data_IF_871164052491
#
_entry.id   IF_871164052491
#
_cell.length_a   1.000
_cell.length_b   1.000
_cell.length_c   1.000
_cell.angle_alpha   90.00
_cell.angle_beta   90.00
_cell.angle_gamma   90.00
#
_symmetry.space_group_name_H-M   'P 1'
#
loop_
_entity.id
_entity.type
_entity.pdbx_description
1 polymer ?
#
# COMPACT_ATOMS: atom_id res chain seq x y z
N UNK A 1 31.64 -16.74 -20.98
CA UNK A 1 31.36 -17.16 -22.33
C UNK A 1 29.83 -17.50 -21.70
N UNK A 2 29.01 -17.52 -22.62
CA UNK A 2 27.55 -17.32 -22.49
C UNK A 2 26.76 -18.76 -23.04
N UNK A 3 26.02 -19.57 -22.17
CA UNK A 3 25.74 -20.42 -23.40
C UNK A 3 23.92 -20.62 -22.90
N UNK A 4 23.23 -20.35 -23.96
CA UNK A 4 21.47 -19.97 -23.94
C UNK A 4 21.37 -21.85 -24.27
N UNK A 5 20.52 -21.82 -23.33
CA UNK A 5 19.35 -23.20 -24.08
C UNK A 5 18.08 -22.42 -23.92
N UNK A 6 18.06 -23.47 -25.58
CA UNK A 6 16.33 -23.18 -26.11
C UNK A 6 15.41 -23.85 -25.37
N UNK A 7 14.50 -23.19 -24.83
CA UNK A 7 12.49 -23.77 -24.98
C UNK A 7 12.40 -24.40 -26.28
N UNK A 8 11.90 -25.73 -25.40
CA UNK A 8 10.95 -26.48 -26.79
C UNK A 8 9.89 -26.51 -26.61
N UNK A 9 8.70 -26.21 -27.30
CA UNK A 9 7.25 -26.27 -27.30
C UNK A 9 6.70 -27.92 -27.57
N UNK A 10 6.01 -28.54 -26.71
CA UNK A 10 5.28 -29.49 -27.17
C UNK A 10 3.99 -29.12 -26.97
N UNK A 11 3.56 -28.96 -28.58
CA UNK A 11 1.74 -29.01 -28.89
C UNK A 11 1.19 -30.22 -28.92
N UNK A 12 0.01 -30.48 -27.66
CA UNK A 12 -0.63 -31.73 -27.95
C UNK A 12 -1.74 -31.35 -28.29
N UNK A 13 -1.99 -32.12 -29.63
CA UNK A 13 -2.99 -31.99 -29.87
C UNK A 13 -4.54 -32.57 -29.61
N UNK A 14 -5.51 -32.33 -29.21
CA UNK A 14 -6.59 -33.06 -29.21
C UNK A 14 -7.55 -32.94 -30.19
N UNK A 15 -8.14 -33.10 -31.17
CA UNK A 15 -9.23 -33.13 -31.78
C UNK A 15 -10.30 -33.67 -31.34
N UNK A 16 -11.47 -33.00 -31.24
CA UNK A 16 -12.44 -34.06 -31.10
C UNK A 16 -13.43 -32.69 -32.56
N UNK A 17 -13.82 -33.63 -33.78
CA UNK A 17 -14.71 -33.49 -34.94
C UNK A 17 -16.14 -34.02 -34.18
N UNK A 18 -17.25 -33.70 -34.22
CA UNK A 18 -18.27 -34.11 -34.06
C UNK A 18 -19.47 -33.28 -35.27
N UNK A 19 -19.77 -33.23 -36.10
CA UNK A 19 -20.37 -32.76 -37.49
C UNK A 19 -22.16 -32.63 -36.89
N UNK A 20 -22.39 -31.68 -37.27
CA UNK A 20 -24.10 -31.32 -37.86
C UNK A 20 -24.05 -30.13 -38.98
N UNK A 21 -24.87 -30.66 -40.16
CA UNK A 21 -25.16 -30.34 -40.99
C UNK A 21 -25.90 -29.02 -40.94
N UNK A 22 -26.17 -28.15 -41.96
CA UNK A 22 -26.14 -27.73 -43.17
C UNK A 22 -26.68 -26.22 -43.65
N UNK A 23 -26.76 -25.62 -44.25
CA UNK A 23 -27.04 -25.79 -45.97
C UNK A 23 -26.41 -24.34 -46.57
N UNK A 24 -26.30 -24.85 -48.16
CA UNK A 24 -25.20 -24.54 -49.09
C UNK A 24 -26.50 -22.80 -49.34
N UNK A 25 -25.90 -21.74 -49.55
CA UNK A 25 -24.82 -21.21 -50.90
C UNK A 25 -25.73 -19.98 -51.17
N UNK A 26 -25.43 -18.74 -51.38
CA UNK A 26 -25.30 -18.35 -52.57
C UNK A 26 -24.40 -16.93 -52.33
N UNK A 27 -23.28 -16.91 -52.98
CA UNK A 27 -22.38 -15.58 -53.74
C UNK A 27 -22.98 -14.33 -53.72
N UNK A 28 -21.62 -13.23 -53.87
CA UNK A 28 -21.73 -12.09 -53.91
C UNK A 28 -20.81 -11.18 -53.35
N UNK A 29 -19.65 -10.79 -54.07
CA UNK A 29 -17.87 -10.29 -54.25
C UNK A 29 -18.14 -8.74 -53.62
N UNK A 30 -17.84 -8.45 -52.59
CA UNK A 30 -16.98 -7.11 -52.26
C UNK A 30 -17.32 -5.53 -52.92
N UNK A 31 -16.46 -4.82 -52.73
CA UNK A 31 -15.35 -4.51 -51.24
C UNK A 31 -16.68 -3.23 -50.43
N UNK A 32 -15.46 -3.10 -49.24
CA UNK A 32 -14.96 -2.07 -48.31
C UNK A 32 -16.13 -0.98 -47.81
N UNK A 33 -15.62 -0.59 -46.34
CA UNK A 33 -15.68 0.44 -45.83
C UNK A 33 -15.51 0.17 -44.07
N UNK A 34 -14.41 1.18 -43.48
CA UNK A 34 -14.15 1.50 -42.07
C UNK A 34 -14.22 0.33 -41.09
N UNK A 35 -12.87 0.64 -40.73
CA UNK A 35 -12.79 0.15 -38.76
C UNK A 35 -13.19 1.43 -37.95
N UNK A 36 -14.09 1.23 -36.98
CA UNK A 36 -14.26 1.77 -35.92
C UNK A 36 -14.19 1.17 -34.85
N UNK A 37 -12.86 1.65 -34.00
CA UNK A 37 -12.88 0.52 -32.50
C UNK A 37 -13.93 0.99 -31.61
N UNK A 38 -14.38 -0.20 -31.14
CA UNK A 38 -14.91 -0.10 -29.50
C UNK A 38 -14.44 -1.32 -28.66
N UNK A 39 -13.61 -0.88 -27.52
CA UNK A 39 -13.53 -1.72 -26.95
C UNK A 39 -12.40 -1.41 -25.92
N UNK A 40 -13.13 -0.23 -25.32
CA UNK A 40 -12.56 -0.26 -23.76
C UNK A 40 -13.34 0.74 -22.63
N UNK A 41 -14.21 -0.08 -22.15
CA UNK A 41 -15.61 0.12 -21.37
C UNK A 41 -15.91 -0.93 -20.32
N UNK A 42 -14.89 -1.77 -20.16
CA UNK A 42 -15.27 -3.13 -19.33
C UNK A 42 -14.43 -3.85 -18.45
N UNK A 43 -13.47 -2.94 -17.90
CA UNK A 43 -12.49 -4.08 -17.50
C UNK A 43 -12.99 -3.50 -15.83
N UNK A 44 -12.86 -4.56 -15.02
CA UNK A 44 -13.24 -4.02 -13.91
C UNK A 44 -12.08 -3.51 -12.80
N UNK A 45 -11.95 -2.79 -11.71
CA UNK A 45 -11.32 -2.15 -10.99
C UNK A 45 -9.80 -2.46 -10.75
N UNK A 46 -10.03 -4.22 -10.62
CA UNK A 46 -8.49 -4.92 -10.41
C UNK A 46 -7.81 -5.27 -11.38
N UNK A 47 -8.42 -5.43 -12.40
CA UNK A 47 -7.86 -5.29 -14.09
C UNK A 47 -7.12 -4.32 -14.26
N UNK A 48 -7.73 -2.89 -13.88
CA UNK A 48 -7.03 -1.24 -14.19
C UNK A 48 -5.51 -1.12 -13.39
N UNK A 49 -6.06 -1.56 -11.71
CA UNK A 49 -4.83 -1.66 -10.98
C UNK A 49 -3.79 -2.53 -11.28
N UNK A 50 -4.12 -3.79 -11.90
CA UNK A 50 -3.03 -4.09 -12.36
C UNK A 50 -1.87 -3.76 -13.28
N UNK A 51 -2.76 -3.11 -14.05
CA UNK A 51 -1.99 -2.43 -15.59
C UNK A 51 -1.57 -0.83 -15.04
N UNK A 52 -1.86 -0.44 -13.92
CA UNK A 52 -1.52 1.09 -13.51
C UNK A 52 0.28 0.48 -12.63
N UNK A 53 -0.01 -0.74 -11.79
CA UNK A 53 0.78 -1.48 -11.29
C UNK A 53 2.31 -1.88 -12.00
N UNK A 54 1.90 -2.30 -13.12
CA UNK A 54 2.75 -2.53 -13.85
C UNK A 54 3.23 -1.10 -14.73
N UNK A 55 3.03 -0.11 -14.80
CA UNK A 55 3.25 0.91 -15.55
C UNK A 55 4.33 1.71 -14.70
N UNK A 56 4.29 1.54 -12.95
CA UNK A 56 4.81 1.92 -12.19
C UNK A 56 5.83 1.32 -11.47
N UNK A 57 6.30 0.02 -12.00
CA UNK A 57 7.42 -0.56 -11.40
C UNK A 57 8.33 -0.44 -12.28
N UNK A 58 8.47 0.72 -13.34
CA UNK A 58 9.87 1.64 -14.02
C UNK A 58 10.27 2.62 -13.19
N UNK A 59 9.06 3.34 -12.59
CA UNK A 59 9.90 4.65 -11.66
C UNK A 59 9.73 4.31 -10.23
N UNK A 60 11.28 4.06 -9.40
CA UNK A 60 11.08 3.83 -8.34
C UNK A 60 10.98 5.23 -8.15
N UNK A 61 9.52 5.77 -7.62
CA UNK A 61 9.95 7.41 -7.01
C UNK A 61 8.90 7.75 -5.64
N UNK A 62 9.53 6.73 -4.47
CA UNK A 62 9.11 6.89 -2.85
C UNK A 62 9.83 8.75 -2.53
N UNK A 63 10.16 9.58 -3.30
CA UNK A 63 10.56 10.74 -3.16
C UNK A 63 9.87 11.73 -2.87
N UNK A 64 9.08 12.22 -4.51
CA UNK A 64 8.06 12.82 -4.61
C UNK A 64 6.75 13.04 -3.23
N UNK A 65 6.50 11.67 -3.07
CA UNK A 65 5.19 11.28 -2.19
C UNK A 65 5.87 12.37 -0.73
N UNK A 66 6.92 11.66 -0.24
CA UNK A 66 8.23 11.97 1.29
C UNK A 66 7.79 13.34 1.56
N UNK A 67 8.47 14.06 0.02
CA UNK A 67 8.75 15.94 -0.10
C UNK A 67 7.43 16.37 0.52
N UNK A 68 6.49 16.34 -0.61
CA UNK A 68 4.81 16.82 -0.51
C UNK A 68 4.24 16.52 1.18
N UNK A 69 4.28 15.28 1.79
CA UNK A 69 3.81 15.17 2.85
C UNK A 69 5.18 15.54 4.40
N UNK A 70 6.34 16.21 3.53
CA UNK A 70 7.16 17.02 4.66
C UNK A 70 6.70 18.37 4.23
N UNK A 71 6.59 19.07 3.50
CA UNK A 71 5.96 20.32 2.93
C UNK A 71 5.04 20.28 3.99
N UNK A 72 3.90 19.48 4.23
CA UNK A 72 2.36 19.55 4.20
C UNK A 72 2.45 19.91 5.74
N UNK A 73 3.44 18.88 6.55
CA UNK A 73 3.31 18.60 8.38
C UNK A 73 4.50 20.02 8.58
N UNK A 74 5.15 20.87 7.76
CA UNK A 74 5.85 22.16 7.76
C UNK A 74 4.77 23.06 7.88
N UNK A 75 4.09 22.92 7.08
CA UNK A 75 2.78 23.95 6.80
C UNK A 75 1.59 24.19 7.27
N UNK A 76 0.81 22.98 7.22
CA UNK A 76 -0.38 22.81 8.10
C UNK A 76 -1.31 23.63 6.54
N UNK A 77 -0.70 22.98 5.37
CA UNK A 77 -1.62 24.00 4.77
C UNK A 77 -1.83 22.79 3.58
N UNK A 78 -3.08 22.76 1.92
CA UNK A 78 -2.90 21.92 1.22
C UNK A 78 -1.60 22.07 0.41
N UNK A 79 -0.99 21.40 0.83
CA UNK A 79 0.21 20.86 -0.90
C UNK A 79 0.13 20.10 -2.13
N UNK A 80 0.66 20.07 -3.10
CA UNK A 80 0.85 19.79 -4.40
C UNK A 80 0.98 18.17 -4.13
N UNK A 81 0.99 16.91 -4.16
CA UNK A 81 1.38 15.88 -4.25
C UNK A 81 0.90 14.98 -5.48
N UNK A 82 1.64 13.65 -6.03
CA UNK A 82 1.56 13.33 -7.23
C UNK A 82 0.08 12.82 -7.80
N UNK A 83 -0.47 12.37 -6.35
CA UNK A 83 -1.98 12.04 -6.17
C UNK A 83 -3.07 12.93 -6.27
N UNK A 84 -2.87 14.45 -6.27
CA UNK A 84 -3.47 15.39 -6.08
C UNK A 84 -3.21 16.48 -4.96
N UNK A 85 -3.71 16.88 -4.13
CA UNK A 85 -3.69 17.56 -2.88
C UNK A 85 -3.38 16.94 -1.64
N UNK A 86 -3.03 17.27 -0.55
CA UNK A 86 -2.49 16.84 0.51
C UNK A 86 -2.99 17.60 1.46
N UNK A 87 -3.57 17.13 3.11
CA UNK A 87 -2.91 18.77 3.93
C UNK A 87 -2.64 17.45 5.38
N UNK A 88 -2.38 17.85 6.21
CA UNK A 88 -2.11 17.04 7.64
C UNK A 88 -3.49 17.57 8.50
N UNK A 89 -3.74 16.24 8.82
CA UNK A 89 -5.08 16.53 9.42
C UNK A 89 -4.73 16.11 10.94
N UNK A 90 -4.13 14.76 11.33
CA UNK A 90 -3.21 14.89 12.55
C UNK A 90 -2.14 14.14 12.71
N UNK A 91 -1.41 14.29 13.98
CA UNK A 91 -0.55 13.11 14.04
C UNK A 91 -0.31 12.37 15.60
N UNK A 92 -0.53 11.40 15.08
CA UNK A 92 -0.28 10.03 15.70
C UNK A 92 1.22 9.86 17.19
N UNK A 93 0.93 9.53 18.33
CA UNK A 93 1.76 9.76 19.19
C UNK A 93 1.91 8.72 20.13
N UNK A 94 2.79 7.68 20.50
CA UNK A 94 2.95 6.55 21.16
C UNK A 94 3.94 6.75 22.31
N UNK A 95 3.92 6.76 23.18
CA UNK A 95 5.49 6.41 24.78
C UNK A 95 5.94 5.67 24.02
N UNK A 96 5.75 4.22 23.63
CA UNK A 96 5.88 3.03 23.88
C UNK A 96 7.18 2.66 22.39
N UNK A 97 6.73 3.43 21.24
CA UNK A 97 7.57 3.25 20.07
C UNK A 97 7.91 5.06 20.27
N UNK A 98 8.07 5.75 21.60
CA UNK A 98 8.49 7.07 21.21
C UNK A 98 8.42 8.12 20.72
N UNK A 99 7.26 8.03 19.79
CA UNK A 99 6.70 8.95 19.38
C UNK A 99 5.60 9.60 20.33
N UNK A 100 7.00 10.98 21.56
CA UNK A 100 6.39 11.57 21.79
C UNK A 100 6.04 12.95 21.83
N UNK A 101 6.54 13.65 20.49
CA UNK A 101 6.69 14.96 20.44
C UNK A 101 8.04 15.51 20.57
N UNK A 102 9.08 14.55 21.00
CA UNK A 102 10.91 15.18 21.08
C UNK A 102 11.82 14.65 19.96
N UNK A 103 12.44 15.70 19.97
CA UNK A 103 13.73 14.74 19.12
C UNK A 103 14.47 13.78 19.49
N UNK A 104 13.42 12.65 20.14
CA UNK A 104 14.12 12.04 20.58
C UNK A 104 14.16 10.92 19.15
N UNK A 105 15.29 9.76 19.34
CA UNK A 105 15.24 8.61 18.22
C UNK A 105 14.44 7.90 18.98
N UNK A 106 12.93 7.25 18.09
CA UNK A 106 12.14 6.36 17.97
C UNK A 106 12.48 4.96 18.97
N UNK A 107 11.87 4.14 19.53
CA UNK A 107 11.91 3.11 20.50
C UNK A 107 12.03 1.74 19.73
N UNK A 108 12.67 1.00 19.36
CA UNK A 108 12.33 -0.31 19.04
C UNK A 108 11.26 -1.07 19.70
N UNK A 109 10.69 -1.81 18.93
CA UNK A 109 10.20 -2.91 19.46
C UNK A 109 10.63 -4.37 19.32
N UNK A 110 11.39 -4.93 20.46
CA UNK A 110 11.61 -6.29 20.39
C UNK A 110 10.33 -7.26 20.11
N UNK A 111 10.40 -8.15 18.77
CA UNK A 111 9.65 -9.27 18.66
C UNK A 111 10.47 -10.42 18.29
N UNK A 112 10.94 -10.82 19.31
CA UNK A 112 11.98 -12.35 19.24
C UNK A 112 13.19 -11.67 18.58
N UNK A 113 13.33 -12.14 17.62
CA UNK A 113 14.79 -11.88 16.84
C UNK A 113 14.44 -10.21 15.55
N UNK A 114 13.20 -9.92 15.63
CA UNK A 114 13.35 -8.62 14.65
C UNK A 114 12.67 -7.33 15.43
N UNK A 115 13.29 -6.55 15.12
CA UNK A 115 12.88 -5.09 15.36
C UNK A 115 11.89 -4.38 14.51
N UNK A 116 11.49 -3.75 15.25
CA UNK A 116 10.11 -3.06 14.42
C UNK A 116 10.48 -1.67 15.02
N UNK A 117 10.65 -0.27 13.89
CA UNK A 117 10.70 0.41 14.33
C UNK A 117 9.33 1.62 13.64
N UNK A 118 8.54 2.03 14.27
CA UNK A 118 7.37 2.83 13.77
C UNK A 118 7.84 4.36 13.86
N UNK A 119 8.35 5.06 12.87
CA UNK A 119 9.00 6.63 12.69
C UNK A 119 8.03 8.09 13.04
N UNK A 120 6.85 7.75 12.34
CA UNK A 120 6.04 8.15 12.27
C UNK A 120 4.63 7.52 12.08
N UNK A 121 3.50 8.27 12.51
CA UNK A 121 1.97 7.86 12.01
C UNK A 121 1.06 9.43 11.95
N UNK A 122 0.99 9.87 10.32
CA UNK A 122 0.56 10.98 10.18
C UNK A 122 -1.05 10.60 9.39
N UNK A 123 -2.15 11.59 9.57
CA UNK A 123 -3.86 11.59 9.23
C UNK A 123 -3.65 12.35 8.84
N UNK A 124 -3.68 11.98 7.03
CA UNK A 124 -3.69 13.63 6.12
C UNK A 124 -5.16 13.39 5.53
N UNK A 125 -5.85 14.39 4.83
CA UNK A 125 -6.40 14.84 3.83
C UNK A 125 -6.23 14.64 2.82
N UNK A 126 -6.74 14.43 1.58
CA UNK A 126 -6.97 14.65 0.02
C UNK A 126 -8.12 14.59 -0.58
N UNK A 127 -7.43 15.62 -1.51
CA UNK A 127 -8.37 16.08 -2.44
C UNK A 127 -7.62 15.44 -4.04
N UNK A 128 -8.18 14.63 -4.30
CA UNK A 128 -7.25 13.99 -5.46
C UNK A 128 -7.41 14.57 -6.77
N UNK A 129 -6.83 14.32 -7.48
CA UNK A 129 -6.59 14.73 -9.14
C UNK A 129 -7.88 13.89 -9.73
N UNK A 130 -8.04 14.20 -11.09
CA UNK A 130 -9.36 13.61 -12.07
C UNK A 130 -8.49 11.83 -12.30
N UNK A 131 -7.49 11.21 -12.45
CA UNK A 131 -6.57 10.71 -12.84
C UNK A 131 -6.55 9.74 -11.73
N UNK A 132 -6.18 10.04 -10.43
CA UNK A 132 -5.87 9.65 -9.20
C UNK A 132 -7.14 8.94 -8.65
N UNK A 133 -8.51 10.20 -8.89
CA UNK A 133 -9.63 9.67 -8.30
C UNK A 133 -10.10 8.07 -8.66
N UNK A 134 -10.21 7.97 -10.22
CA UNK A 134 -10.59 6.78 -10.81
C UNK A 134 -9.92 5.85 -10.35
N UNK A 135 -8.40 6.03 -10.21
CA UNK A 135 -7.57 4.58 -10.30
C UNK A 135 -6.79 4.37 -9.17
N UNK A 136 -6.94 5.32 -7.79
CA UNK A 136 -6.64 5.08 -6.51
C UNK A 136 -7.71 5.20 -5.97
N UNK A 137 -8.66 6.16 -6.32
CA UNK A 137 -9.61 6.36 -4.69
C UNK A 137 -10.73 5.98 -4.74
N UNK A 138 -11.34 5.18 -6.39
CA UNK A 138 -12.49 4.73 -5.90
C UNK A 138 -13.57 5.60 -6.59
N UNK A 139 -13.27 6.51 -7.24
CA UNK A 139 -14.34 8.22 -7.07
C UNK A 139 -14.28 9.12 -6.39
N UNK A 140 -13.79 8.80 -5.01
CA UNK A 140 -14.05 9.62 -4.31
C UNK A 140 -13.30 11.21 -4.59
N UNK A 141 -14.31 11.79 -4.74
CA UNK A 141 -13.71 13.51 -4.28
C UNK A 141 -12.77 14.14 -3.11
N UNK A 142 -13.07 13.09 -1.76
CA UNK A 142 -12.22 13.55 -0.51
C UNK A 142 -11.67 12.23 0.12
N UNK A 143 -10.73 11.85 0.58
CA UNK A 143 -10.25 10.77 1.06
C UNK A 143 -9.25 11.29 2.29
N UNK A 144 -9.26 10.27 3.59
CA UNK A 144 -8.68 10.38 4.49
C UNK A 144 -8.01 9.37 4.30
N UNK A 145 -6.81 9.70 5.15
CA UNK A 145 -5.64 8.26 4.62
C UNK A 145 -4.86 7.96 6.01
N UNK A 146 -4.46 6.98 6.62
CA UNK A 146 -3.17 7.00 7.86
C UNK A 146 -2.13 6.86 6.93
N UNK A 147 -0.74 7.49 7.51
CA UNK A 147 0.36 7.28 6.82
C UNK A 147 1.35 6.59 7.82
N UNK A 148 2.02 5.80 7.65
CA UNK A 148 3.11 4.54 8.74
C UNK A 148 4.34 4.90 8.15
N UNK A 149 4.48 5.45 8.67
CA UNK A 149 6.72 5.00 8.38
C UNK A 149 7.34 3.97 9.39
N UNK A 150 7.73 2.91 8.80
CA UNK A 150 8.36 1.69 9.58
C UNK A 150 9.47 1.40 8.79
N UNK A 151 10.50 1.08 10.06
CA UNK A 151 11.59 0.27 9.78
C UNK A 151 11.38 -1.45 10.50
N UNK A 152 12.18 -2.16 9.54
CA UNK A 152 12.08 -3.77 10.14
C UNK A 152 13.36 -3.93 10.21
N UNK A 153 13.84 -4.79 11.26
CA UNK A 153 15.72 -5.76 11.43
C UNK A 153 15.26 -7.10 11.66
N UNK A 154 15.36 -7.44 10.62
CA UNK A 154 15.74 -9.29 11.30
C UNK A 154 17.37 -8.91 11.92
N UNK A 155 17.60 -9.70 13.54
CA UNK A 155 18.99 -9.37 13.76
C UNK A 155 19.48 -11.05 13.84
N UNK A 156 18.32 -11.96 13.28
CA UNK A 156 19.02 -13.63 13.32
C UNK A 156 19.69 -14.10 12.29
N UNK A 157 19.97 -15.19 12.04
CA UNK A 157 20.68 -15.88 10.48
C UNK A 157 19.55 -16.36 9.98
N UNK A 158 18.55 -16.96 10.72
CA UNK A 158 17.64 -17.69 10.51
C UNK A 158 16.42 -16.82 9.34
N UNK A 159 15.65 -17.46 8.40
CA UNK A 159 15.03 -16.61 8.42
C UNK A 159 13.34 -16.28 8.71
N UNK A 160 13.08 -15.19 8.11
CA UNK A 160 12.14 -15.02 8.87
C UNK A 160 10.86 -14.34 8.27
N UNK A 161 9.54 -14.27 8.08
CA UNK A 161 8.41 -13.75 7.87
C UNK A 161 7.84 -12.84 8.74
N UNK A 162 7.66 -11.30 8.65
CA UNK A 162 6.98 -10.50 9.55
C UNK A 162 6.25 -9.50 8.59
N UNK A 163 4.95 -9.51 8.44
CA UNK A 163 4.33 -8.32 8.01
C UNK A 163 3.38 -7.37 8.81
N UNK A 164 4.23 -6.06 9.12
CA UNK A 164 3.88 -5.17 10.40
C UNK A 164 3.36 -4.51 8.88
N UNK A 165 3.19 -4.01 7.92
CA UNK A 165 2.88 -3.14 6.61
C UNK A 165 1.29 -4.28 6.55
N UNK A 166 0.92 -5.17 7.00
CA UNK A 166 -0.38 -5.53 6.85
C UNK A 166 -0.87 -5.51 8.00
N UNK A 167 -0.56 -4.11 9.13
CA UNK A 167 -1.13 -4.36 10.49
C UNK A 167 -3.11 -3.71 9.86
N UNK A 168 -3.47 -4.48 10.90
CA UNK A 168 -5.03 -3.81 11.12
C UNK A 168 -5.32 -2.85 12.08
N UNK A 169 -5.72 -1.48 11.50
CA UNK A 169 -6.07 -0.38 12.29
C UNK A 169 -7.41 -0.42 12.77
N UNK A 170 -8.04 0.18 13.86
CA UNK A 170 -9.32 0.02 14.74
C UNK A 170 -9.19 1.73 14.89
N UNK A 171 -9.84 2.60 14.47
CA UNK A 171 -10.21 3.71 14.71
C UNK A 171 -11.31 4.33 15.88
N UNK A 172 -11.17 5.31 16.31
CA UNK A 172 -12.66 5.53 17.42
C UNK A 172 -13.59 5.44 17.06
N UNK A 173 -13.78 6.02 15.69
CA UNK A 173 -15.07 5.68 15.50
C UNK A 173 -15.43 4.79 14.59
N UNK A 174 -15.20 3.91 15.81
CA UNK A 174 -15.55 1.80 15.08
C UNK A 174 -14.84 1.45 14.17
N UNK A 175 -14.25 2.40 13.09
CA UNK A 175 -13.28 1.71 11.72
C UNK A 175 -12.44 0.93 12.28
N UNK A 176 -12.84 -0.38 11.12
CA UNK A 176 -11.41 -1.11 10.58
C UNK A 176 -11.07 -1.21 9.35
N UNK A 177 -10.18 -0.75 9.27
CA UNK A 177 -9.23 -0.44 8.04
C UNK A 177 -7.66 -2.00 7.65
N UNK A 178 -7.86 -2.16 6.68
CA UNK A 178 -6.55 -2.79 6.15
C UNK A 178 -5.72 -2.32 5.39
N UNK A 179 -4.51 -2.53 5.48
CA UNK A 179 -3.12 -1.17 4.49
C UNK A 179 -3.88 -1.16 2.99
N UNK A 180 -3.52 -0.37 2.12
CA UNK A 180 -3.57 -0.65 0.80
C UNK A 180 -2.91 -0.96 0.17
N UNK A 181 -3.12 -2.28 -1.15
CA UNK A 181 -2.21 -2.97 -1.50
C UNK A 181 -1.11 -2.60 -2.78
N UNK A 182 -1.64 -0.77 -3.33
CA UNK A 182 -1.23 -0.34 -3.98
C UNK A 182 0.42 1.28 -2.98
N UNK A 183 -0.42 1.22 -2.00
CA UNK A 183 0.04 2.09 -1.42
C UNK A 183 1.13 1.73 0.13
N UNK A 184 1.17 0.16 -0.43
CA UNK A 184 2.17 -0.84 0.36
C UNK A 184 3.50 -0.73 0.71
N UNK A 185 4.33 0.44 1.43
CA UNK A 185 5.67 0.03 1.16
C UNK A 185 6.46 -1.07 1.25
N UNK A 186 7.80 -1.00 1.65
CA UNK A 186 8.44 -2.67 1.71
C UNK A 186 8.67 -3.16 3.56
N UNK A 187 8.44 -2.26 4.56
CA UNK A 187 8.26 -2.62 5.56
C UNK A 187 7.98 -4.12 6.29
N UNK A 188 8.14 -4.90 5.31
CA UNK A 188 7.71 -6.56 5.84
C UNK A 188 8.23 -7.25 4.73
N UNK A 189 7.47 -8.35 4.87
CA UNK A 189 7.67 -9.70 4.02
C UNK A 189 8.65 -10.72 4.53
N UNK A 190 9.28 -11.21 3.46
CA UNK A 190 10.31 -12.33 4.39
C UNK A 190 11.58 -11.85 4.53
N UNK A 191 12.45 -11.85 5.58
CA UNK A 191 13.69 -11.81 5.43
C UNK A 191 14.51 -12.85 5.49
N UNK A 192 15.19 -12.90 4.78
CA UNK A 192 16.44 -13.63 4.09
C UNK A 192 18.05 -13.19 5.63
N UNK A 193 17.92 -14.15 6.68
CA UNK A 193 19.10 -13.53 7.45
C UNK A 193 18.55 -11.98 8.06
N UNK A 194 20.23 -11.78 8.42
CA UNK A 194 19.91 -10.29 8.82
C UNK A 194 20.17 -9.42 7.64
N UNK A 195 18.53 -8.71 7.14
CA UNK A 195 18.34 -7.90 6.91
C UNK A 195 17.20 -6.84 7.04
N UNK A 196 17.75 -5.69 6.90
CA UNK A 196 16.47 -4.61 6.76
C UNK A 196 15.74 -3.86 5.69
N UNK A 197 14.41 -3.74 6.44
CA UNK A 197 13.64 -2.88 4.84
C UNK A 197 13.02 -2.45 5.99
N UNK A 198 12.64 -1.08 4.89
CA UNK A 198 11.69 0.05 5.14
C UNK A 198 11.05 0.29 4.47
N UNK A 199 9.95 1.28 4.91
CA UNK A 199 8.73 2.16 3.89
C UNK A 199 7.91 2.44 4.29
N UNK A 200 6.83 3.11 3.47
CA UNK A 200 5.55 3.80 3.89
C UNK A 200 4.58 2.89 3.37
N UNK A 201 3.68 3.17 4.55
CA UNK A 201 2.15 2.04 4.40
C UNK A 201 1.13 2.80 4.75
N UNK A 202 0.25 2.80 3.66
CA UNK A 202 -1.36 3.70 3.95
C UNK A 202 -2.19 3.30 4.00
N UNK A 203 -3.09 3.65 4.94
CA UNK A 203 -4.70 2.69 5.59
C UNK A 203 -5.95 3.78 4.82
N UNK A 204 -6.54 3.27 3.81
CA UNK A 204 -7.34 4.84 3.26
C UNK A 204 -8.72 3.85 4.14
N UNK A 205 -9.26 5.55 5.09
CA UNK A 205 -10.54 5.27 5.58
C UNK A 205 -11.70 5.58 4.86
N UNK A 206 -12.50 4.92 5.25
CA UNK A 206 -13.97 4.53 4.61
C UNK A 206 -14.65 6.09 5.06
N UNK A 207 -14.73 6.85 5.97
CA UNK A 207 -15.12 8.04 6.45
C UNK A 207 -14.18 8.92 6.70
N UNK A 208 -14.27 9.91 5.26
CA UNK A 208 -13.14 11.01 5.39
C UNK A 208 -13.92 12.40 6.16
N UNK A 209 -15.11 12.15 6.53
CA UNK A 209 -15.42 13.41 7.48
C UNK A 209 -15.09 13.20 8.79
N UNK A 210 -14.75 12.62 9.26
CA UNK A 210 -14.65 12.49 10.86
C UNK A 210 -13.59 12.37 11.03
N UNK A 211 -12.94 13.34 12.19
CA UNK A 211 -11.79 13.17 12.86
C UNK A 211 -11.70 12.01 13.61
N UNK A 212 -9.82 11.76 13.58
CA UNK A 212 -9.41 10.65 14.14
C UNK A 212 -8.91 11.00 15.44
N UNK A 213 -9.49 10.61 16.81
CA UNK A 213 -8.65 10.66 18.28
C UNK A 213 -7.72 9.52 18.36
N UNK A 214 -7.93 8.58 17.85
CA UNK A 214 -7.42 7.24 18.46
C UNK A 214 -7.13 6.20 17.49
N UNK A 215 -6.21 5.35 17.09
CA UNK A 215 -6.03 4.59 16.25
C UNK A 215 -5.11 3.45 16.78
N UNK A 216 -5.84 2.40 16.76
CA UNK A 216 -5.14 1.15 17.50
C UNK A 216 -4.61 0.33 16.19
N UNK A 217 -3.06 0.27 16.62
CA UNK A 217 -2.50 -0.88 15.25
C UNK A 217 -2.56 -2.16 15.92
N UNK A 218 -2.81 -2.80 14.90
CA UNK A 218 -2.54 -4.55 15.72
C UNK A 218 -1.88 -5.08 14.57
N UNK A 219 -0.76 -5.53 15.15
CA UNK A 219 0.28 -5.98 14.09
C UNK A 219 0.72 -7.73 14.66
N UNK A 220 0.47 -9.00 13.65
CA UNK A 220 0.28 -10.13 14.02
C UNK A 220 1.95 -10.03 14.06
N UNK A 221 1.95 -11.28 14.87
CA UNK A 221 3.63 -12.10 15.28
C UNK A 221 4.27 -12.25 13.82
N UNK A 222 6.06 -12.01 14.22
CA UNK A 222 6.72 -12.45 13.07
C UNK A 222 7.00 -13.92 13.00
N UNK A 223 6.97 -14.69 12.40
CA UNK A 223 7.34 -16.37 12.23
C UNK A 223 8.40 -16.76 11.59
N UNK A 224 8.78 -18.08 12.09
CA UNK A 224 9.78 -19.00 11.81
C UNK A 224 9.00 -19.13 9.90
N UNK A 225 10.37 -19.12 8.88
CA UNK A 225 9.57 -19.26 7.72
C UNK A 225 10.05 -20.60 7.36
N UNK A 226 10.79 -21.80 7.92
CA UNK A 226 10.27 -22.91 8.07
C UNK A 226 9.69 -23.56 8.43
N UNK A 227 8.85 -23.23 9.90
CA UNK A 227 8.32 -24.15 10.89
C UNK A 227 7.02 -23.41 10.97
N UNK A 228 7.15 -21.92 10.57
CA UNK A 228 5.74 -21.45 10.70
C UNK A 228 5.36 -21.05 12.27
N UNK A 229 6.07 -21.27 13.33
CA UNK A 229 6.41 -20.86 14.64
C UNK A 229 6.40 -19.01 15.02
N UNK A 230 5.40 -18.76 15.61
CA UNK A 230 5.69 -17.29 16.50
C UNK A 230 6.65 -17.44 16.99
N UNK A 231 7.37 -16.30 16.52
CA UNK A 231 8.66 -15.78 16.87
C UNK A 231 8.39 -14.90 18.33
N UNK A 232 7.05 -14.25 18.45
CA UNK A 232 6.72 -13.35 19.30
C UNK A 232 5.15 -13.04 19.76
N UNK A 233 4.42 -12.51 20.70
CA UNK A 233 2.92 -12.39 20.48
C UNK A 233 2.67 -11.54 19.50
N UNK A 234 1.26 -11.01 19.50
CA UNK A 234 0.36 -10.23 19.31
C UNK A 234 0.84 -9.23 19.19
N UNK A 235 1.43 -7.58 18.38
CA UNK A 235 1.42 -6.82 19.04
C UNK A 235 0.26 -5.83 18.97
N UNK A 236 0.01 -5.01 19.91
CA UNK A 236 -0.73 -4.12 20.20
C UNK A 236 -0.36 -2.88 20.19
N UNK A 237 -0.61 -1.16 19.73
CA UNK A 237 -0.45 -0.18 20.41
C UNK A 237 -1.46 0.82 19.97
N UNK A 238 -1.67 1.91 20.53
CA UNK A 238 -3.15 2.35 20.90
C UNK A 238 -2.35 4.01 20.65
N UNK A 239 -2.48 4.75 19.14
CA UNK A 239 -1.86 5.96 19.69
C UNK A 239 -2.67 7.20 19.68
N UNK A 240 -2.44 8.05 20.61
CA UNK A 240 -3.28 9.41 20.27
C UNK A 240 -2.66 10.29 19.06
N UNK A 241 -3.88 10.47 18.48
CA UNK A 241 -4.13 10.92 17.30
C UNK A 241 -4.20 13.22 17.89
N UNK A 242 -3.68 13.75 17.55
CA UNK A 242 -3.72 15.31 17.82
C UNK A 242 -3.93 15.91 16.29
N UNK A 243 -4.48 16.97 16.32
CA UNK A 243 -4.63 17.73 15.47
C UNK A 243 -3.26 18.16 14.98
N UNK A 244 -3.57 19.07 13.92
CA UNK A 244 -2.15 19.58 13.30
C UNK A 244 -1.40 20.70 14.49
N UNK A 245 -2.59 21.70 14.62
CA UNK A 245 -2.10 22.59 15.83
C UNK A 245 -1.60 21.88 17.20
N UNK A 246 -2.60 20.94 17.72
CA UNK A 246 -2.37 20.74 19.04
C UNK A 246 -0.68 19.66 18.81
N UNK A 247 -0.66 19.06 17.36
CA UNK A 247 0.97 18.40 17.69
C UNK A 247 1.73 19.07 17.74
N UNK A 248 1.55 20.46 16.90
CA UNK A 248 2.96 21.55 16.79
C UNK A 248 2.66 22.06 18.29
N UNK A 249 1.99 22.40 18.47
CA UNK A 249 1.73 22.71 20.48
C UNK A 249 3.19 21.81 21.31
N UNK A 250 3.02 20.52 21.12
CA UNK A 250 3.07 19.19 22.07
C UNK A 250 4.73 18.79 21.16
N UNK A 251 5.08 19.14 20.34
CA UNK A 251 6.48 18.92 19.59
C UNK A 251 7.73 20.34 20.05
N UNK A 252 6.71 21.38 20.37
CA UNK A 252 7.22 22.43 20.62
C UNK A 252 7.85 23.18 22.70
N UNK A 253 7.08 22.05 23.47
CA UNK A 253 7.14 21.76 24.53
C UNK A 253 8.38 20.88 24.89
#
# INVERSE_FOLDING_TARGET
MVKKIWFLLIIGLISFTLAACGDSESTGKVPAENETNEDNENKSSAERQLEWAEEQENENDEGDKTDARIAAEESGEWEEADFGKIKVAGVGYNDEVGIDGTDSPGKALELGPVKLHIDSLTVIDIEPDEDNKEYLFDGKDKVKAVIIDMQVENTSDDDIEFYPNQSILVTDTGEQVESDMLLMGEAGGEFFGKVKKEGQTWWILKDSEKDIKTIKMIISPPHSADEWEDLAEEKRLEFEVLSFEEAKKRDGE
#
